data_IF_564954275363
#
_entry.id   IF_564954275363
#
_cell.length_a   1.000
_cell.length_b   1.000
_cell.length_c   1.000
_cell.angle_alpha   90.00
_cell.angle_beta   90.00
_cell.angle_gamma   90.00
#
_symmetry.space_group_name_H-M   'P 1'
#
loop_
_entity.id
_entity.type
_entity.pdbx_description
1 polymer ?
#
# COMPACT_ATOMS: atom_id res chain seq x y z
N UNK A 1 -34.71 -44.80 55.79
CA UNK A 1 -33.05 -44.30 56.14
C UNK A 1 -32.38 -44.22 54.86
N UNK A 2 -32.41 -42.44 54.03
CA UNK A 2 -31.66 -42.39 52.89
C UNK A 2 -30.98 -41.12 53.56
N UNK A 3 -29.00 -41.03 53.31
CA UNK A 3 -28.69 -39.88 53.73
C UNK A 3 -28.56 -39.04 52.62
N UNK A 4 -28.42 -37.44 53.20
CA UNK A 4 -28.63 -36.69 52.09
C UNK A 4 -27.51 -36.53 51.12
N UNK A 5 -27.40 -36.19 50.01
CA UNK A 5 -25.99 -35.97 49.34
C UNK A 5 -24.97 -35.67 49.82
N UNK A 6 -24.09 -35.90 49.38
CA UNK A 6 -22.45 -34.79 50.06
C UNK A 6 -22.74 -34.02 48.85
N UNK A 7 -22.03 -32.56 49.36
CA UNK A 7 -21.78 -31.43 48.14
C UNK A 7 -20.54 -31.90 47.58
N UNK A 8 -20.86 -31.85 46.18
CA UNK A 8 -19.09 -32.05 45.47
C UNK A 8 -18.19 -31.15 45.55
N UNK A 9 -16.79 -31.32 45.81
CA UNK A 9 -15.98 -29.91 45.81
C UNK A 9 -15.73 -29.16 44.93
N UNK A 10 -16.17 -27.88 44.93
CA UNK A 10 -15.87 -26.91 43.68
C UNK A 10 -13.97 -27.04 43.65
N UNK A 11 -14.13 -28.11 42.17
CA UNK A 11 -12.37 -27.67 41.80
C UNK A 11 -12.46 -26.40 40.91
N UNK A 12 -11.60 -25.92 41.73
CA UNK A 12 -11.27 -24.02 41.20
C UNK A 12 -10.46 -24.36 40.01
N UNK A 13 -10.72 -25.00 39.09
CA UNK A 13 -9.76 -25.12 37.94
C UNK A 13 -9.44 -23.54 37.65
N UNK A 14 -8.05 -23.13 38.09
CA UNK A 14 -7.48 -22.10 37.00
C UNK A 14 -7.59 -22.02 36.00
N UNK A 15 -8.11 -20.97 35.28
CA UNK A 15 -7.95 -20.88 33.85
C UNK A 15 -6.50 -21.27 33.37
N UNK A 16 -5.82 -21.91 32.52
CA UNK A 16 -4.75 -22.18 32.12
C UNK A 16 -3.80 -21.16 31.60
N UNK A 17 -2.51 -20.94 32.29
CA UNK A 17 -1.35 -19.98 32.15
C UNK A 17 -1.33 -19.50 30.26
N UNK A 18 -1.76 -18.45 29.93
CA UNK A 18 -1.74 -17.84 28.30
C UNK A 18 -0.19 -18.48 27.67
N UNK A 19 -0.35 -20.07 27.05
CA UNK A 19 0.83 -20.28 26.37
C UNK A 19 1.50 -19.02 25.71
N UNK A 20 1.98 -18.56 25.38
CA UNK A 20 2.69 -17.54 24.48
C UNK A 20 2.51 -18.07 23.34
N UNK A 21 1.78 -18.86 22.03
CA UNK A 21 1.90 -19.05 20.91
C UNK A 21 2.07 -18.12 20.66
N UNK A 22 3.76 -17.79 19.96
CA UNK A 22 4.63 -16.98 18.82
C UNK A 22 3.07 -17.56 17.32
N UNK A 23 2.38 -16.71 17.46
CA UNK A 23 1.58 -16.51 16.46
C UNK A 23 2.46 -16.37 15.09
N UNK A 24 2.44 -17.02 14.72
CA UNK A 24 3.30 -16.91 13.55
C UNK A 24 2.58 -15.92 12.35
N UNK A 25 2.68 -15.20 12.11
CA UNK A 25 2.08 -13.55 11.03
C UNK A 25 2.74 -14.42 10.07
N UNK A 26 1.14 -14.09 9.06
CA UNK A 26 2.15 -14.93 7.54
C UNK A 26 3.44 -14.62 7.30
N UNK A 27 4.14 -12.22 7.61
CA UNK A 27 4.82 -11.92 7.73
C UNK A 27 5.68 -12.17 8.62
N UNK A 28 6.92 -13.12 9.00
CA UNK A 28 7.41 -12.98 9.89
C UNK A 28 7.95 -11.39 11.00
N UNK A 29 7.67 -10.90 11.84
CA UNK A 29 8.51 -9.75 12.68
C UNK A 29 9.44 -9.89 11.97
N UNK A 30 10.42 -8.52 11.31
CA UNK A 30 11.58 -8.61 11.26
C UNK A 30 12.21 -9.14 12.71
N UNK A 31 13.46 -10.20 12.71
CA UNK A 31 14.62 -10.25 13.39
C UNK A 31 14.50 -9.15 14.27
N UNK A 32 14.64 -9.42 15.74
CA UNK A 32 15.38 -8.29 16.55
C UNK A 32 16.73 -8.41 16.40
N UNK A 33 16.80 -7.32 16.08
CA UNK A 33 18.48 -6.61 15.86
C UNK A 33 19.28 -7.64 16.88
N UNK A 34 20.57 -8.21 16.23
CA UNK A 34 21.33 -9.05 16.97
C UNK A 34 22.03 -8.40 18.02
N UNK A 35 21.68 -9.04 19.31
CA UNK A 35 22.36 -8.02 20.49
C UNK A 35 23.84 -8.21 19.99
N UNK A 36 24.26 -7.11 20.27
CA UNK A 36 25.72 -6.76 19.69
C UNK A 36 26.23 -7.19 20.73
N UNK A 37 26.97 -8.45 19.93
CA UNK A 37 28.02 -9.53 20.70
C UNK A 37 28.81 -9.16 19.86
N UNK A 38 30.35 -8.31 20.75
CA UNK A 38 31.64 -8.10 21.14
C UNK A 38 32.22 -9.04 19.87
N UNK A 39 33.10 -8.28 19.01
CA UNK A 39 33.82 -8.95 18.29
C UNK A 39 34.12 -8.45 17.35
N UNK A 40 33.44 -7.05 16.99
CA UNK A 40 33.21 -6.31 15.50
C UNK A 40 34.96 -5.63 15.32
N UNK A 41 35.62 -6.38 14.01
CA UNK A 41 36.83 -5.55 13.34
C UNK A 41 36.56 -4.61 13.54
N UNK A 42 37.50 -3.24 14.12
CA UNK A 42 37.18 -1.62 13.68
C UNK A 42 37.01 -1.53 12.27
N UNK A 43 37.51 -2.43 11.12
CA UNK A 43 37.76 -2.25 9.76
C UNK A 43 36.58 -2.84 9.43
N UNK A 44 35.85 -3.36 9.84
CA UNK A 44 34.89 -3.97 9.32
C UNK A 44 33.56 -3.21 9.39
N UNK A 45 33.40 -2.24 10.76
CA UNK A 45 32.80 -1.78 10.99
C UNK A 45 32.81 0.29 10.53
N UNK A 46 34.16 0.15 9.91
CA UNK A 46 33.93 1.26 9.21
C UNK A 46 33.58 1.16 8.06
N UNK A 47 33.81 0.11 7.28
CA UNK A 47 33.52 -0.50 6.02
C UNK A 47 31.89 -0.24 6.00
N UNK A 48 31.49 -0.62 6.91
CA UNK A 48 29.91 -1.12 7.08
C UNK A 48 29.46 0.36 7.38
N UNK A 49 30.24 1.50 8.39
CA UNK A 49 28.78 2.65 8.93
C UNK A 49 28.52 3.15 7.76
N UNK A 50 29.05 3.66 6.75
CA UNK A 50 28.16 4.26 5.63
C UNK A 50 26.89 3.45 4.82
N UNK A 51 27.22 2.19 4.29
CA UNK A 51 25.70 1.76 3.93
C UNK A 51 24.97 1.74 5.44
N UNK A 52 25.29 0.60 6.25
CA UNK A 52 24.16 0.97 7.36
C UNK A 52 23.56 2.73 7.72
N UNK A 53 24.40 3.71 7.89
CA UNK A 53 23.81 4.97 8.08
C UNK A 53 22.74 5.01 6.79
N UNK A 54 22.99 4.80 5.46
CA UNK A 54 22.52 5.05 4.63
C UNK A 54 20.98 4.15 4.62
N UNK A 55 21.43 2.85 4.33
CA UNK A 55 20.31 2.16 4.88
C UNK A 55 19.05 2.54 6.02
N UNK A 56 19.49 2.65 7.05
CA UNK A 56 18.77 3.12 8.23
C UNK A 56 18.00 4.85 7.92
N UNK A 57 18.68 6.05 7.21
CA UNK A 57 17.91 6.72 6.57
C UNK A 57 16.84 6.67 5.47
N UNK A 58 17.53 6.05 4.75
CA UNK A 58 16.26 5.34 4.04
C UNK A 58 15.21 3.89 4.44
N UNK A 59 15.54 3.42 5.42
CA UNK A 59 14.36 2.89 5.74
C UNK A 59 13.60 3.86 6.98
N UNK A 60 14.20 4.72 7.21
CA UNK A 60 13.22 5.64 8.28
C UNK A 60 12.01 6.88 6.94
N UNK A 61 12.94 6.94 5.67
CA UNK A 61 12.08 7.69 4.92
C UNK A 61 11.07 6.58 4.13
N UNK A 62 11.19 4.98 3.99
CA UNK A 62 9.83 4.54 3.46
C UNK A 62 8.64 4.51 4.64
N UNK A 63 8.65 4.96 5.70
CA UNK A 63 8.10 4.54 6.99
C UNK A 63 6.89 6.48 6.65
N UNK A 64 7.66 7.41 5.83
CA UNK A 64 6.84 8.33 6.05
C UNK A 64 5.47 8.68 5.25
N UNK A 65 4.26 9.09 5.84
CA UNK A 65 3.36 8.77 5.23
C UNK A 65 3.09 9.76 3.93
N UNK A 66 2.44 9.15 2.75
CA UNK A 66 2.51 9.70 1.79
C UNK A 66 0.78 10.84 1.64
N UNK A 67 0.20 11.93 1.15
CA UNK A 67 -0.78 12.68 1.27
C UNK A 67 -1.12 12.13 -0.63
N UNK A 68 -2.18 12.15 -0.83
CA UNK A 68 -2.74 12.30 -1.91
C UNK A 68 -2.73 13.70 -2.88
N UNK A 69 -2.50 13.50 -4.14
CA UNK A 69 -1.91 15.14 -4.86
C UNK A 69 -3.42 15.66 -4.99
N UNK A 70 -3.16 16.50 -4.12
CA UNK A 70 -4.82 18.11 -4.97
C UNK A 70 -4.16 18.51 -5.73
N UNK A 71 -5.14 19.94 -6.20
CA UNK A 71 -5.01 20.36 -7.28
C UNK A 71 -3.84 21.44 -7.16
N UNK A 72 -3.44 21.99 -5.62
CA UNK A 72 -2.60 22.83 -6.13
C UNK A 72 -1.00 22.03 -6.30
N UNK A 73 -1.08 20.62 -5.60
CA UNK A 73 0.40 20.08 -6.06
C UNK A 73 0.37 19.76 -7.48
N UNK A 74 -0.76 19.27 -7.90
CA UNK A 74 -0.50 19.29 -9.53
C UNK A 74 -0.16 20.44 -10.28
N UNK A 75 -0.42 21.41 -9.70
CA UNK A 75 -0.30 23.11 -10.43
C UNK A 75 1.50 23.19 -9.90
N UNK A 76 1.39 22.78 -9.04
CA UNK A 76 3.28 22.62 -8.41
C UNK A 76 3.91 21.61 -9.52
N UNK A 77 3.68 20.25 -9.62
CA UNK A 77 4.15 19.63 -10.13
C UNK A 77 4.57 19.96 -11.44
N UNK A 78 3.64 20.87 -12.48
CA UNK A 78 3.76 21.28 -13.88
C UNK A 78 4.30 22.47 -14.17
N UNK A 79 4.94 23.09 -12.44
CA UNK A 79 5.85 24.15 -12.46
C UNK A 79 6.75 24.22 -13.58
N UNK A 80 7.85 24.67 -13.90
CA UNK A 80 8.89 25.00 -14.53
C UNK A 80 9.99 24.58 -13.81
N UNK A 81 9.81 25.50 -12.53
CA UNK A 81 11.07 25.76 -11.28
C UNK A 81 10.99 24.72 -10.94
N UNK A 82 9.99 23.51 -11.07
CA UNK A 82 10.60 21.78 -10.44
C UNK A 82 11.76 21.29 -11.07
N UNK A 83 12.34 21.72 -12.05
CA UNK A 83 13.61 21.22 -12.11
C UNK A 83 15.17 21.54 -11.32
N UNK A 84 14.72 23.23 -10.82
CA UNK A 84 15.67 23.64 -9.22
C UNK A 84 15.06 22.92 -8.45
N UNK A 85 13.95 23.08 -7.77
CA UNK A 85 13.44 22.06 -6.86
C UNK A 85 13.72 20.85 -6.72
N UNK A 86 14.09 20.04 -7.49
CA UNK A 86 14.26 18.85 -7.67
C UNK A 86 15.80 18.55 -7.46
N UNK A 87 16.71 19.54 -7.99
CA UNK A 87 17.79 19.97 -7.92
C UNK A 87 18.76 19.80 -6.84
N UNK A 88 17.86 20.91 -6.50
CA UNK A 88 18.45 21.56 -4.55
C UNK A 88 17.84 20.34 -3.39
N UNK A 89 16.60 19.31 -3.97
CA UNK A 89 16.00 19.00 -2.90
C UNK A 89 16.93 17.33 -3.08
N UNK A 90 17.67 16.99 -4.37
CA UNK A 90 18.36 15.95 -4.71
C UNK A 90 19.11 15.03 -3.38
N UNK A 91 20.28 16.22 -2.74
CA UNK A 91 20.96 15.41 -2.14
C UNK A 91 19.95 14.67 -0.42
N UNK A 92 18.50 15.96 -0.12
CA UNK A 92 18.15 14.92 0.74
C UNK A 92 17.27 13.91 0.20
N UNK A 93 16.93 13.29 -1.23
CA UNK A 93 16.05 12.11 -1.82
C UNK A 93 16.80 10.82 -1.15
N UNK A 94 15.59 10.04 -0.76
CA UNK A 94 15.97 8.46 -0.58
C UNK A 94 16.54 7.68 -1.41
N UNK A 95 16.22 7.59 -2.93
CA UNK A 95 17.01 7.13 -3.95
C UNK A 95 18.58 8.06 -3.74
N UNK A 96 18.97 9.04 -3.82
CA UNK A 96 20.46 9.55 -3.57
C UNK A 96 20.89 9.10 -2.57
N UNK A 97 20.55 9.26 -1.44
CA UNK A 97 20.63 8.48 0.00
C UNK A 97 21.70 7.12 -0.19
N UNK A 98 20.51 6.25 -0.44
CA UNK A 98 20.86 4.51 -0.95
C UNK A 98 22.11 4.67 -1.61
N UNK A 99 22.58 5.34 -2.67
CA UNK A 99 23.31 5.66 -3.65
C UNK A 99 24.66 5.95 -3.06
N UNK A 100 24.54 6.44 -1.92
CA UNK A 100 26.00 6.93 -1.26
C UNK A 100 27.00 5.98 -1.17
N UNK A 101 26.73 4.44 -0.64
CA UNK A 101 27.54 3.74 -0.42
C UNK A 101 28.52 3.48 -1.92
N UNK A 102 27.53 2.62 -3.02
CA UNK A 102 27.81 1.97 -3.65
C UNK A 102 28.59 3.10 -4.85
N UNK A 103 28.20 4.61 -4.51
CA UNK A 103 28.55 5.64 -5.76
C UNK A 103 29.65 5.49 -4.81
N UNK A 104 30.00 6.33 -3.51
CA UNK A 104 31.13 6.32 -3.17
C UNK A 104 32.57 5.23 -3.49
N UNK A 105 32.30 3.93 -3.17
CA UNK A 105 32.79 2.76 -3.41
C UNK A 105 33.45 3.08 -4.66
N UNK A 106 32.87 3.19 -6.16
CA UNK A 106 33.52 3.04 -7.50
C UNK A 106 33.79 4.36 -7.51
N UNK A 107 33.46 5.60 -6.95
CA UNK A 107 34.34 6.99 -7.32
C UNK A 107 35.67 7.08 -6.46
N UNK A 108 35.87 6.07 -5.62
CA UNK A 108 37.13 5.61 -4.36
C UNK A 108 38.24 4.91 -5.39
N UNK A 109 37.51 3.69 -6.09
CA UNK A 109 38.05 2.83 -6.78
C UNK A 109 38.60 3.49 -8.17
N UNK A 110 37.91 4.44 -8.97
CA UNK A 110 38.23 5.10 -9.63
C UNK A 110 39.33 5.89 -9.53
N UNK A 111 39.36 6.61 -8.57
CA UNK A 111 40.42 7.71 -7.63
C UNK A 111 41.65 6.95 -7.81
N UNK A 112 41.67 5.59 -7.00
CA UNK A 112 43.19 4.68 -6.30
C UNK A 112 43.07 4.14 -8.29
N UNK A 113 42.62 3.88 -9.48
CA UNK A 113 43.09 3.49 -10.58
C UNK A 113 43.99 5.06 -10.96
N UNK A 114 42.97 6.00 -10.89
CA UNK A 114 44.10 7.46 -11.61
C UNK A 114 45.44 7.62 -10.77
N UNK A 115 45.31 7.59 -9.41
CA UNK A 115 46.38 7.53 -8.70
C UNK A 115 47.59 6.49 -9.35
N UNK A 116 47.48 5.19 -9.46
CA UNK A 116 47.71 4.10 -9.49
C UNK A 116 48.49 4.41 -11.21
N UNK A 117 47.89 5.13 -12.17
CA UNK A 117 48.55 5.37 -13.53
C UNK A 117 49.14 6.35 -13.38
N UNK A 118 48.88 7.55 -12.46
CA UNK A 118 50.03 8.42 -12.35
C UNK A 118 51.32 8.41 -11.84
N UNK A 119 51.20 7.36 -10.90
CA UNK A 119 52.69 6.80 -10.38
C UNK A 119 52.89 6.19 -11.36
N UNK A 120 52.93 5.34 -12.01
CA UNK A 120 53.37 4.20 -12.57
C UNK A 120 53.10 4.24 -14.06
N UNK A 121 53.54 5.11 -14.76
CA UNK A 121 52.63 4.99 -16.24
C UNK A 121 53.49 4.38 -17.43
N UNK A 122 54.44 4.15 -17.01
CA UNK A 122 54.95 2.95 -17.49
C UNK A 122 54.01 1.39 -17.56
N UNK A 123 53.57 1.01 -16.78
CA UNK A 123 52.58 0.35 -16.39
C UNK A 123 51.04 0.28 -16.03
N UNK A 124 50.54 1.44 -16.97
CA UNK A 124 49.14 2.16 -17.12
C UNK A 124 48.25 0.98 -17.28
N UNK A 125 47.39 0.79 -16.17
CA UNK A 125 46.09 -0.06 -16.75
C UNK A 125 45.42 0.99 -17.72
N UNK A 126 45.34 0.42 -18.98
CA UNK A 126 44.42 0.64 -20.10
C UNK A 126 44.00 -0.25 -20.60
N UNK A 127 42.62 -0.26 -21.33
CA UNK A 127 41.86 -1.41 -22.02
C UNK A 127 40.94 -0.71 -23.04
N UNK A 128 40.65 -1.05 -24.52
CA UNK A 128 40.17 -1.01 -25.43
C UNK A 128 38.71 -0.56 -24.88
N UNK A 129 37.63 0.75 -25.51
CA UNK A 129 36.71 1.14 -25.29
C UNK A 129 35.42 0.23 -26.36
N UNK A 130 36.08 -1.05 -26.97
CA UNK A 130 35.16 -1.18 -28.00
C UNK A 130 34.22 -2.69 -27.10
N UNK A 131 34.58 -3.14 -25.68
CA UNK A 131 33.43 -3.89 -25.15
C UNK A 131 32.58 -3.18 -24.26
N UNK A 132 33.22 -1.97 -24.22
CA UNK A 132 31.89 -0.47 -23.76
C UNK A 132 31.05 -0.75 -24.55
N UNK A 133 31.15 -0.33 -25.82
CA UNK A 133 30.43 0.53 -26.92
C UNK A 133 29.55 -0.89 -27.25
N UNK A 134 29.70 -2.27 -26.82
CA UNK A 134 28.84 -3.25 -27.49
C UNK A 134 28.14 -3.53 -26.26
N UNK A 135 28.86 -3.48 -25.32
CA UNK A 135 27.75 -3.93 -23.59
C UNK A 135 26.70 -3.00 -23.31
N UNK A 136 27.26 -1.09 -23.70
CA UNK A 136 26.43 -0.08 -22.95
C UNK A 136 24.77 -0.35 -23.37
N UNK A 137 24.25 -0.81 -24.70
CA UNK A 137 23.20 -1.14 -24.88
C UNK A 137 22.21 -2.00 -24.12
N UNK A 138 23.43 -3.45 -24.16
CA UNK A 138 22.65 -4.18 -23.45
C UNK A 138 22.21 -3.91 -21.70
N UNK A 139 23.35 -3.43 -20.94
CA UNK A 139 22.85 -2.43 -20.09
C UNK A 139 21.63 -1.59 -19.70
N UNK A 140 21.88 -0.50 -20.75
CA UNK A 140 20.88 0.11 -20.79
C UNK A 140 18.92 -0.55 -20.51
N UNK A 141 19.32 -1.41 -21.85
CA UNK A 141 17.61 -1.86 -22.16
C UNK A 141 17.49 -2.88 -20.86
N UNK A 142 18.94 -3.16 -19.83
CA UNK A 142 18.47 -4.18 -18.70
C UNK A 142 17.56 -3.53 -17.96
N UNK A 143 18.69 -2.17 -17.36
CA UNK A 143 17.93 -1.11 -16.55
C UNK A 143 16.61 -0.62 -16.86
N UNK A 144 15.94 -0.63 -18.55
CA UNK A 144 14.45 0.10 -18.65
C UNK A 144 14.15 -1.49 -18.40
N UNK A 145 13.94 -2.60 -18.81
CA UNK A 145 13.04 -3.81 -18.85
C UNK A 145 12.69 -3.74 -16.97
N UNK A 146 14.17 -3.79 -15.83
CA UNK A 146 13.73 -3.57 -14.53
C UNK A 146 12.97 -2.53 -14.30
N UNK A 147 12.53 -1.29 -14.60
CA UNK A 147 11.94 -0.40 -14.16
C UNK A 147 10.96 -0.88 -14.68
N UNK A 148 10.88 -0.88 -16.10
CA UNK A 148 8.78 -1.02 -16.47
C UNK A 148 8.19 -2.32 -15.66
N UNK A 149 9.19 -3.93 -15.57
CA UNK A 149 8.34 -4.56 -14.60
C UNK A 149 7.77 -4.26 -13.41
N UNK A 150 8.90 -3.40 -12.64
CA UNK A 150 8.70 -2.71 -11.28
C UNK A 150 7.39 -1.93 -11.48
N UNK A 151 7.55 -1.21 -12.34
CA UNK A 151 6.14 -0.10 -12.59
C UNK A 151 5.03 -0.88 -12.93
N UNK A 152 4.84 -2.30 -13.38
CA UNK A 152 4.23 -3.10 -13.68
C UNK A 152 3.72 -3.61 -12.17
N UNK A 153 4.09 -3.80 -11.67
CA UNK A 153 4.25 -4.64 -10.08
C UNK A 153 3.46 -3.23 -9.37
N UNK A 154 3.71 -1.91 -9.06
CA UNK A 154 3.60 -0.63 -8.70
C UNK A 154 1.80 -0.72 -9.09
N UNK A 155 1.53 -0.70 -10.58
CA UNK A 155 0.48 -0.55 -11.19
C UNK A 155 -0.85 -1.16 -10.36
N UNK A 156 -0.09 -2.79 -10.82
CA UNK A 156 -1.06 -3.76 -9.71
C UNK A 156 -1.28 -3.38 -8.20
N UNK A 157 -0.56 -3.31 -7.83
CA UNK A 157 -0.67 -2.95 -6.79
C UNK A 157 -2.20 -2.05 -6.26
N UNK A 158 -1.23 -0.71 -7.23
CA UNK A 158 -2.60 0.74 -7.17
C UNK A 158 -3.83 0.14 -7.53
N UNK A 159 -4.29 -0.69 -8.84
CA UNK A 159 -5.28 -1.03 -9.45
C UNK A 159 -6.32 -2.28 -7.64
N UNK A 160 -5.61 -3.31 -7.00
CA UNK A 160 -5.93 -4.01 -6.28
C UNK A 160 -6.24 -3.09 -5.47
N UNK A 161 -5.72 -2.21 -4.73
CA UNK A 161 -6.21 -1.10 -3.91
C UNK A 161 -7.36 -0.15 -4.13
N UNK A 162 -7.44 0.30 -5.27
CA UNK A 162 -8.82 1.14 -5.81
C UNK A 162 -9.67 -0.03 -5.82
N UNK A 163 -9.38 -1.05 -6.44
CA UNK A 163 -10.51 -2.09 -6.81
C UNK A 163 -11.26 -2.44 -5.14
N UNK A 164 -10.42 -2.65 -4.07
CA UNK A 164 -10.72 -3.05 -2.41
C UNK A 164 -11.42 -1.73 -1.96
N UNK A 165 -10.67 -0.30 -2.15
CA UNK A 165 -11.66 0.54 -1.60
C UNK A 165 -13.12 1.01 -2.33
N UNK A 166 -12.94 0.47 -3.83
CA UNK A 166 -14.47 0.69 -4.57
C UNK A 166 -15.64 -0.53 -3.88
N UNK A 167 -14.95 -1.39 -3.97
CA UNK A 167 -16.10 -2.48 -3.12
C UNK A 167 -16.43 -2.26 -1.74
N UNK A 168 -15.57 -1.34 -0.81
CA UNK A 168 -16.12 -1.34 0.61
C UNK A 168 -16.81 0.08 0.20
N UNK A 169 -16.67 1.07 -0.61
CA UNK A 169 -17.71 1.69 -0.54
C UNK A 169 -18.82 1.44 -1.00
N UNK A 170 -18.85 0.91 -2.20
CA UNK A 170 -20.48 -0.47 -2.83
C UNK A 170 -20.90 -0.99 -1.50
N UNK A 171 -19.81 -1.77 -1.14
CA UNK A 171 -20.55 -2.05 -0.02
C UNK A 171 -21.32 -1.33 1.38
N UNK A 172 -20.44 -0.58 1.60
CA UNK A 172 -21.55 0.13 2.78
C UNK A 172 -22.64 1.41 2.24
N UNK A 173 -22.72 1.44 0.92
CA UNK A 173 -23.45 2.19 0.27
C UNK A 173 -24.69 1.25 0.67
N UNK A 174 -24.74 -0.17 0.22
CA UNK A 174 -25.66 -1.61 0.36
C UNK A 174 -26.15 -1.54 1.84
N UNK A 175 -25.28 -1.66 2.76
CA UNK A 175 -25.76 -1.46 3.89
C UNK A 175 -26.21 -0.57 4.61
N UNK A 176 -26.34 0.67 4.44
CA UNK A 176 -26.85 1.81 4.78
C UNK A 176 -28.34 1.83 4.31
N UNK A 177 -29.15 1.00 3.52
CA UNK A 177 -30.59 0.66 2.92
C UNK A 177 -31.24 -0.38 4.23
N UNK A 178 -30.73 -0.35 5.16
CA UNK A 178 -31.24 -1.05 5.82
C UNK A 178 -31.76 -0.70 7.48
N UNK A 179 -32.93 -1.23 7.68
CA UNK A 179 -33.88 -0.61 8.41
C UNK A 179 -33.78 -0.58 10.02
N UNK A 180 -32.20 -1.28 10.20
CA UNK A 180 -32.11 -1.19 11.37
C UNK A 180 -30.85 -0.91 12.20
N UNK A 181 -31.01 0.84 12.41
CA UNK A 181 -29.41 1.89 12.98
C UNK A 181 -28.42 1.25 13.36
N UNK A 182 -28.94 0.66 14.77
CA UNK A 182 -27.42 0.34 15.35
C UNK A 182 -27.18 -1.06 14.52
N UNK A 183 -27.24 -1.73 14.00
CA UNK A 183 -26.95 -3.00 13.72
C UNK A 183 -25.73 -2.80 12.41
N UNK A 184 -27.07 -1.94 11.97
CA UNK A 184 -25.95 -1.33 10.36
C UNK A 184 -25.06 -0.68 10.38
N UNK A 185 -24.84 0.06 11.71
CA UNK A 185 -23.02 1.06 11.99
C UNK A 185 -22.71 -0.03 12.34
N UNK A 186 -22.84 -0.79 13.05
CA UNK A 186 -21.79 -2.19 13.34
C UNK A 186 -21.24 -2.95 11.76
N UNK A 187 -22.25 -3.18 10.85
CA UNK A 187 -21.64 -3.65 9.88
C UNK A 187 -20.79 -2.39 9.30
N UNK A 188 -20.84 -1.17 9.22
CA UNK A 188 -20.06 0.08 8.31
C UNK A 188 -19.15 0.16 9.02
N UNK A 189 -18.53 -0.06 10.39
CA UNK A 189 -17.57 -0.11 11.24
C UNK A 189 -16.38 -1.61 10.54
N UNK A 190 -17.32 -2.30 10.72
CA UNK A 190 -16.21 -3.83 9.88
C UNK A 190 -16.22 -3.50 8.63
N UNK A 191 -16.80 -2.88 7.93
CA UNK A 191 -16.63 -2.49 6.32
C UNK A 191 -15.77 -1.70 6.28
N UNK A 192 -15.79 -0.71 6.40
CA UNK A 192 -14.64 0.13 7.31
C UNK A 192 -13.04 -0.35 7.43
N UNK A 193 -13.18 -1.09 8.34
CA UNK A 193 -11.73 -1.31 9.62
C UNK A 193 -11.30 -2.97 7.87
N UNK A 194 -12.10 -3.18 7.47
CA UNK A 194 -11.07 -3.95 6.55
C UNK A 194 -9.73 -3.66 5.82
N UNK A 195 -10.15 -2.66 5.60
CA UNK A 195 -9.05 -1.82 4.63
C UNK A 195 -7.84 -1.53 5.59
N UNK A 196 -7.90 -1.11 6.82
CA UNK A 196 -7.47 -0.83 7.51
C UNK A 196 -6.45 -1.92 7.97
N UNK A 197 -7.00 -2.78 8.22
CA UNK A 197 -6.24 -4.05 8.75
C UNK A 197 -5.86 -4.79 7.81
N UNK A 198 -6.30 -4.54 6.24
CA UNK A 198 -5.01 -5.10 5.41
C UNK A 198 -4.07 -3.98 4.96
N UNK A 199 -4.44 -2.62 5.43
CA UNK A 199 -3.09 -1.53 5.03
C UNK A 199 -1.79 -2.78 5.95
N UNK A 200 -2.37 -2.62 7.48
CA UNK A 200 -1.34 -3.27 8.59
C UNK A 200 -1.07 -4.53 8.18
N UNK A 201 -1.24 -5.51 7.57
CA UNK A 201 -1.33 -6.65 7.13
C UNK A 201 -0.23 -6.82 5.80
N UNK A 202 -0.44 -5.42 5.48
CA UNK A 202 1.05 -5.46 3.98
C UNK A 202 1.96 -4.80 4.61
N UNK A 203 1.74 -3.54 5.56
CA UNK A 203 3.10 -3.28 6.03
C UNK A 203 3.17 -3.35 7.32
N UNK A 204 4.82 -3.77 7.36
CA UNK A 204 5.27 -4.17 8.72
C UNK A 204 5.54 -3.56 9.75
N UNK A 205 5.31 -2.14 9.43
CA UNK A 205 5.39 -1.01 10.85
C UNK A 205 4.01 -0.63 11.01
N UNK A 206 2.87 -0.72 10.76
CA UNK A 206 2.08 -0.47 10.97
C UNK A 206 1.31 -1.17 12.62
N UNK A 207 0.61 0.08 13.04
CA UNK A 207 0.33 -0.90 14.51
C UNK A 207 -1.33 -1.14 14.31
N UNK A 208 -1.95 -2.22 14.03
CA UNK A 208 -3.46 -2.42 14.00
C UNK A 208 -3.92 -2.25 14.79
N UNK A 209 -3.51 -2.32 16.13
CA UNK A 209 -4.73 -2.07 17.26
C UNK A 209 -4.90 -0.70 17.54
N UNK A 210 -3.93 0.22 17.41
CA UNK A 210 -3.52 1.52 17.39
C UNK A 210 -4.83 1.96 15.95
N UNK A 211 -4.82 1.34 15.08
CA UNK A 211 -5.64 1.88 13.67
C UNK A 211 -6.94 1.27 13.56
N UNK A 212 -6.98 0.63 14.22
CA UNK A 212 -8.81 -0.03 14.68
C UNK A 212 -9.38 0.87 15.39
N UNK A 213 -8.53 1.04 16.69
CA UNK A 213 -9.09 1.72 17.81
C UNK A 213 -10.12 2.09 17.47
N UNK A 214 -11.66 2.22 18.19
CA UNK A 214 -12.27 3.37 18.22
C UNK A 214 -13.38 3.03 16.89
N UNK A 215 -12.59 1.63 16.24
CA UNK A 215 -13.79 1.56 14.79
C UNK A 215 -14.75 0.37 15.38
N UNK A 216 -13.88 -0.31 16.06
CA UNK A 216 -14.31 -2.17 16.39
C UNK A 216 -14.37 -1.50 17.84
N UNK A 217 -15.26 -2.82 18.41
CA UNK A 217 -15.67 -2.75 19.72
C UNK A 217 -14.30 -3.55 20.58
N UNK A 218 -14.34 -2.91 22.28
CA UNK A 218 -12.72 -3.84 22.25
C UNK A 218 -12.63 -5.71 22.19
N UNK A 219 -14.01 -6.12 22.34
CA UNK A 219 -14.16 -7.25 22.33
C UNK A 219 -13.65 -8.45 21.22
N UNK A 220 -14.06 -7.13 20.11
CA UNK A 220 -14.32 -7.89 18.75
C UNK A 220 -12.52 -7.44 18.17
N UNK A 221 -11.97 -6.44 18.63
CA UNK A 221 -11.10 -6.17 18.57
C UNK A 221 -9.71 -6.68 18.62
N UNK A 222 -10.16 -7.54 19.77
CA UNK A 222 -9.20 -8.56 20.90
C UNK A 222 -9.43 -10.06 19.84
N UNK A 223 -10.50 -10.49 19.01
CA UNK A 223 -10.47 -11.67 18.13
C UNK A 223 -9.88 -11.11 17.35
N UNK A 224 -10.02 -10.30 16.38
CA UNK A 224 -9.15 -9.46 15.01
C UNK A 224 -7.48 -9.96 15.50
N UNK A 225 -6.98 -9.37 16.47
CA UNK A 225 -5.67 -9.29 17.12
C UNK A 225 -5.26 -10.54 16.96
N UNK A 226 -5.84 -11.22 17.89
CA UNK A 226 -5.83 -13.19 17.82
C UNK A 226 -5.33 -14.06 16.91
N UNK A 227 -6.31 -13.42 15.49
CA UNK A 227 -6.27 -14.14 14.53
C UNK A 227 -5.13 -14.24 13.70
N UNK A 228 -4.99 -15.18 13.37
CA UNK A 228 -3.73 -15.62 12.08
C UNK A 228 -3.23 -14.17 11.30
N UNK A 229 -4.92 -14.42 10.73
CA UNK A 229 -4.64 -14.11 9.36
C UNK A 229 -5.91 -12.81 9.63
N UNK A 230 -5.60 -11.77 10.14
CA UNK A 230 -6.41 -10.33 10.13
C UNK A 230 -7.46 -9.64 9.50
N UNK A 231 -7.28 -9.58 8.06
CA UNK A 231 -8.03 -8.73 6.95
C UNK A 231 -8.78 -9.68 6.66
N UNK A 232 -9.06 -11.12 7.17
CA UNK A 232 -10.13 -12.54 7.09
C UNK A 232 -10.79 -12.20 7.64
N UNK A 233 -10.47 -12.22 9.12
CA UNK A 233 -10.96 -12.68 10.10
C UNK A 233 -12.37 -10.94 10.32
N UNK A 234 -11.94 -10.47 9.62
CA UNK A 234 -12.83 -8.81 9.69
C UNK A 234 -13.79 -9.40 8.44
N UNK A 235 -13.31 -9.89 7.69
CA UNK A 235 -14.61 -10.54 5.99
C UNK A 235 -15.32 -11.18 6.91
N UNK A 236 -15.09 -12.37 7.97
CA UNK A 236 -15.93 -13.04 8.61
C UNK A 236 -16.53 -12.07 9.47
N UNK A 237 -16.37 -11.36 10.20
CA UNK A 237 -17.67 -9.91 10.86
C UNK A 237 -18.52 -9.59 9.98
N UNK A 238 -18.13 -9.28 8.66
CA UNK A 238 -18.86 -9.04 7.57
C UNK A 238 -20.06 -10.02 6.98
N UNK A 239 -19.08 -10.99 7.06
CA UNK A 239 -20.47 -11.57 6.40
C UNK A 239 -21.31 -12.69 7.26
N UNK A 240 -21.06 -12.88 8.55
CA UNK A 240 -21.96 -13.05 10.02
C UNK A 240 -22.87 -11.87 10.09
N UNK A 241 -22.13 -10.56 9.94
CA UNK A 241 -23.21 -9.53 9.78
C UNK A 241 -24.19 -9.67 9.11
N UNK A 242 -23.81 -9.97 7.83
CA UNK A 242 -24.95 -9.52 6.67
C UNK A 242 -26.06 -11.16 6.66
N UNK A 243 -25.54 -11.51 7.83
CA UNK A 243 -26.12 -13.02 7.71
C UNK A 243 -27.37 -12.18 8.97
N UNK A 244 -26.69 -12.18 9.73
CA UNK A 244 -27.63 -11.64 11.23
C UNK A 244 -28.65 -10.41 10.65
N UNK A 245 -28.33 -9.64 9.92
CA UNK A 245 -29.10 -8.77 8.87
C UNK A 245 -30.22 -9.15 8.06
N UNK A 246 -31.62 -9.38 8.39
CA UNK A 246 -32.47 -10.06 7.46
C UNK A 246 -32.74 -9.22 6.15
N UNK A 247 -31.04 -9.51 5.56
CA UNK A 247 -31.50 -8.75 4.01
C UNK A 247 -32.25 -9.70 2.97
N UNK A 248 -32.81 -9.25 1.84
CA UNK A 248 -33.20 -9.94 0.41
C UNK A 248 -32.24 -11.35 0.26
N UNK A 249 -32.55 -12.25 -0.63
CA UNK A 249 -31.38 -12.87 -0.84
C UNK A 249 -30.62 -12.35 -1.93
N UNK A 250 -31.26 -11.80 -2.99
CA UNK A 250 -30.95 -10.95 -3.89
C UNK A 250 -29.90 -9.69 -3.55
N UNK A 251 -29.90 -9.30 -2.40
CA UNK A 251 -29.61 -8.06 -1.92
C UNK A 251 -28.35 -8.57 -1.45
N UNK A 252 -28.17 -10.12 -0.29
CA UNK A 252 -27.55 -10.50 0.36
C UNK A 252 -26.16 -11.24 -0.71
N UNK A 253 -26.64 -12.17 -1.90
CA UNK A 253 -25.81 -12.52 -2.88
C UNK A 253 -24.92 -11.17 -3.16
N UNK A 254 -25.79 -9.94 -4.16
CA UNK A 254 -24.64 -8.77 -4.57
C UNK A 254 -23.72 -8.54 -3.52
N UNK A 255 -23.96 -8.67 -2.08
CA UNK A 255 -23.16 -7.81 -0.98
C UNK A 255 -22.35 -8.76 -0.83
N UNK A 256 -22.01 -10.19 -0.66
CA UNK A 256 -21.44 -11.17 -1.03
C UNK A 256 -20.45 -11.21 -1.96
N UNK A 257 -21.06 -10.95 -3.25
CA UNK A 257 -19.76 -10.47 -4.32
C UNK A 257 -19.16 -9.48 -4.29
N UNK A 258 -19.52 -8.61 -3.18
CA UNK A 258 -18.34 -7.99 -2.86
C UNK A 258 -17.12 -8.01 -2.40
N UNK A 259 -17.59 -9.20 -1.02
CA UNK A 259 -16.50 -9.74 -0.08
C UNK A 259 -15.72 -10.60 -1.24
N UNK A 260 -16.12 -11.44 -2.24
CA UNK A 260 -15.31 -11.72 -3.25
C UNK A 260 -14.17 -10.79 -3.63
N UNK A 261 -14.60 -9.83 -3.69
CA UNK A 261 -13.77 -8.65 -4.43
C UNK A 261 -12.54 -8.05 -3.12
N UNK A 262 -12.91 -8.31 -1.99
CA UNK A 262 -12.05 -8.30 -0.75
C UNK A 262 -10.87 -9.37 -0.82
N UNK A 263 -11.59 -10.49 -0.92
CA UNK A 263 -10.55 -11.43 -0.63
C UNK A 263 -9.71 -11.86 -2.14
N UNK A 264 -10.07 -11.27 -3.14
CA UNK A 264 -9.15 -11.10 -4.65
C UNK A 264 -8.11 -10.28 -4.21
N UNK A 265 -8.87 -8.99 -3.64
CA UNK A 265 -8.00 -7.84 -2.88
C UNK A 265 -6.88 -8.74 -1.96
N UNK A 266 -7.18 -9.09 -0.78
CA UNK A 266 -5.82 -10.09 -0.02
C UNK A 266 -5.00 -10.76 -1.26
N UNK A 267 -5.47 -11.58 -1.84
CA UNK A 267 -4.52 -12.01 -2.46
C UNK A 267 -4.09 -11.61 -3.53
N UNK A 268 -4.06 -10.59 -4.32
CA UNK A 268 -3.32 -9.79 -5.18
C UNK A 268 -2.16 -9.12 -4.42
N UNK A 269 -2.51 -8.23 -2.78
CA UNK A 269 -1.71 -7.76 -2.38
C UNK A 269 -0.57 -8.47 -1.45
N UNK A 270 -1.31 -9.79 -1.06
CA UNK A 270 -0.33 -11.26 -0.58
C UNK A 270 0.85 -11.27 -1.34
N UNK A 271 0.31 -11.49 -3.17
CA UNK A 271 0.87 -12.08 -4.05
C UNK A 271 2.28 -10.91 -4.38
N UNK A 272 1.74 -9.99 -4.50
CA UNK A 272 2.69 -8.70 -4.86
C UNK A 272 4.22 -8.81 -3.53
N UNK A 273 3.60 -8.35 -2.32
CA UNK A 273 4.47 -8.91 -1.24
C UNK A 273 5.47 -9.76 -1.58
N UNK A 274 4.89 -11.27 -1.60
CA UNK A 274 5.68 -12.61 -1.77
C UNK A 274 6.45 -12.84 -2.72
N UNK A 275 5.58 -12.33 -4.20
CA UNK A 275 6.67 -12.38 -5.26
C UNK A 275 7.57 -11.88 -6.04
N UNK A 276 8.46 -11.23 -5.49
CA UNK A 276 9.65 -10.34 -5.80
C UNK A 276 9.87 -10.50 -7.56
N UNK A 277 10.60 -9.37 -8.04
CA UNK A 277 10.55 -9.74 -9.91
C UNK A 277 12.11 -10.49 -10.11
N UNK A 278 11.58 -11.47 -10.60
CA UNK A 278 12.95 -12.60 -10.73
C UNK A 278 14.21 -12.27 -10.12
N UNK A 279 14.47 -13.13 -9.46
CA UNK A 279 16.08 -12.79 -8.86
C UNK A 279 16.72 -12.86 -9.85
N UNK A 280 17.32 -14.03 -10.58
CA UNK A 280 18.15 -14.09 -11.65
C UNK A 280 18.09 -12.72 -12.44
N UNK A 281 17.10 -11.68 -12.83
CA UNK A 281 16.80 -10.72 -13.18
C UNK A 281 17.57 -9.63 -12.41
N UNK A 282 17.47 -9.06 -11.35
CA UNK A 282 17.79 -8.36 -10.31
C UNK A 282 18.89 -8.80 -10.09
N UNK A 283 19.96 -9.46 -9.47
CA UNK A 283 21.46 -10.07 -9.76
C UNK A 283 21.96 -9.92 -10.65
N UNK A 284 21.49 -9.90 -11.96
CA UNK A 284 22.33 -10.04 -13.32
C UNK A 284 22.47 -8.64 -13.43
N UNK A 285 21.10 -7.68 -13.49
CA UNK A 285 21.48 -5.98 -13.85
C UNK A 285 22.04 -5.41 -13.00
N UNK A 286 22.08 -5.87 -10.98
CA UNK A 286 23.62 -5.61 -10.24
C UNK A 286 24.66 -6.25 -10.65
N UNK A 287 24.88 -7.43 -10.86
CA UNK A 287 26.34 -7.76 -11.55
C UNK A 287 26.78 -7.49 -12.37
N UNK A 288 25.96 -6.94 -13.39
CA UNK A 288 26.52 -6.54 -14.44
C UNK A 288 26.87 -4.70 -14.40
N UNK A 289 25.84 -3.84 -13.48
CA UNK A 289 26.50 -2.48 -13.15
C UNK A 289 27.17 -2.83 -12.29
N UNK A 290 27.51 -3.20 -11.62
CA UNK A 290 28.69 -3.72 -10.64
C UNK A 290 30.34 -3.87 -11.37
N UNK A 291 30.22 -5.06 -12.06
CA UNK A 291 31.39 -5.33 -13.63
C UNK A 291 31.79 -3.86 -14.23
N UNK A 292 30.67 -3.50 -15.07
CA UNK A 292 31.01 -1.84 -15.36
C UNK A 292 31.45 -0.97 -15.08
N UNK A 293 31.37 -0.72 -13.19
CA UNK A 293 31.31 0.13 -12.55
C UNK A 293 32.85 -0.22 -12.40
N UNK A 294 33.79 -1.30 -12.06
CA UNK A 294 34.66 -2.08 -11.67
C UNK A 294 35.85 -1.53 -13.30
N UNK A 295 35.39 -1.84 -14.31
CA UNK A 295 36.19 -1.67 -15.57
C UNK A 295 36.44 -0.44 -16.02
N UNK A 296 35.10 0.54 -16.06
CA UNK A 296 35.27 1.87 -16.63
C UNK A 296 36.21 2.56 -16.17
N UNK A 297 37.22 2.76 -14.71
CA UNK A 297 38.12 3.67 -14.51
C UNK A 297 39.42 3.02 -15.76
N UNK A 298 39.46 1.65 -16.24
CA UNK A 298 40.59 1.92 -16.67
C UNK A 298 40.77 1.74 -18.20
N UNK A 299 39.52 1.65 -18.39
CA UNK A 299 38.91 2.07 -20.02
C UNK A 299 39.16 3.66 -20.38
N UNK A 300 38.18 4.23 -19.54
CA UNK A 300 38.42 6.12 -19.54
C UNK A 300 40.07 6.76 -19.46
N UNK A 301 40.87 5.74 -18.80
CA UNK A 301 42.03 6.21 -18.61
C UNK A 301 42.80 6.95 -19.93
N UNK A 302 42.95 6.08 -20.98
CA UNK A 302 43.38 6.66 -22.04
C UNK A 302 42.85 7.94 -22.85
N UNK A 303 41.58 8.43 -22.59
CA UNK A 303 41.04 9.38 -23.21
C UNK A 303 41.09 10.77 -22.02
N UNK A 304 40.83 10.20 -20.91
CA UNK A 304 40.14 11.26 -19.85
C UNK A 304 41.35 11.65 -18.72
N UNK A 305 42.27 10.87 -18.52
CA UNK A 305 42.83 10.81 -17.72
C UNK A 305 42.25 11.19 -16.15
N UNK A 306 42.63 11.72 -15.51
CA UNK A 306 42.35 12.15 -14.08
C UNK A 306 40.22 13.04 -13.92
N UNK A 307 40.21 12.58 -15.04
CA UNK A 307 38.71 13.32 -15.42
C UNK A 307 37.69 11.86 -15.27
N UNK A 308 38.41 10.56 -15.47
CA UNK A 308 37.80 9.47 -14.93
C UNK A 308 36.83 9.55 -13.72
N UNK A 309 37.88 9.92 -12.81
CA UNK A 309 36.98 10.10 -11.58
C UNK A 309 35.84 10.95 -11.90
N UNK A 310 35.49 11.94 -11.76
CA UNK A 310 34.36 12.69 -12.24
C UNK A 310 32.96 12.42 -13.22
N UNK A 311 33.88 11.04 -14.16
CA UNK A 311 33.03 10.53 -15.26
C UNK A 311 32.04 9.26 -14.64
N UNK A 312 33.49 8.52 -13.81
CA UNK A 312 32.71 7.20 -12.95
C UNK A 312 31.51 7.63 -11.99
N UNK A 313 32.21 8.55 -11.19
CA UNK A 313 30.69 9.45 -10.86
C UNK A 313 29.48 9.84 -11.15
N UNK A 314 29.58 10.55 -12.16
CA UNK A 314 28.44 10.79 -13.00
C UNK A 314 27.50 9.31 -13.06
N UNK A 315 28.51 8.56 -14.28
CA UNK A 315 27.82 7.58 -14.37
C UNK A 315 27.75 6.63 -13.17
N UNK A 316 28.17 6.48 -12.55
CA UNK A 316 27.33 5.78 -11.37
C UNK A 316 26.32 6.22 -10.48
N UNK A 317 26.48 7.32 -10.47
CA UNK A 317 25.44 8.11 -9.75
C UNK A 317 24.06 8.36 -11.02
N UNK A 318 23.84 8.00 -12.41
CA UNK A 318 23.16 7.82 -12.91
C UNK A 318 22.93 6.47 -13.21
N UNK A 319 23.52 5.79 -13.48
CA UNK A 319 23.79 4.14 -13.30
C UNK A 319 22.45 3.31 -12.45
N UNK A 320 23.26 3.83 -11.28
CA UNK A 320 22.55 3.24 -10.56
C UNK A 320 21.19 4.12 -9.59
N UNK A 321 21.43 5.19 -9.89
CA UNK A 321 19.88 5.92 -9.94
C UNK A 321 18.83 4.87 -10.58
N UNK A 322 18.80 4.84 -11.42
CA UNK A 322 17.96 4.31 -12.34
C UNK A 322 17.69 2.49 -11.63
N UNK A 323 18.54 1.96 -10.80
CA UNK A 323 18.42 0.31 -10.66
C UNK A 323 17.76 0.46 -9.37
N UNK A 324 17.75 1.53 -8.31
CA UNK A 324 17.37 2.18 -7.42
C UNK A 324 15.52 2.61 -7.39
N UNK A 325 15.76 3.24 -8.43
CA UNK A 325 14.50 3.90 -8.70
C UNK A 325 13.45 2.40 -8.95
N UNK A 326 13.74 1.54 -9.57
CA UNK A 326 13.42 0.28 -9.88
C UNK A 326 13.02 -0.26 -8.56
N UNK A 327 14.40 -0.73 -7.78
CA UNK A 327 13.79 -1.17 -6.69
C UNK A 327 13.02 -0.84 -5.82
N UNK A 328 12.91 0.62 -5.51
CA UNK A 328 12.04 1.73 -4.91
C UNK A 328 10.93 1.44 -5.50
N UNK A 329 10.41 1.49 -6.72
CA UNK A 329 9.08 1.27 -7.53
C UNK A 329 8.45 -0.58 -7.33
N UNK A 330 9.50 -1.06 -7.09
CA UNK A 330 9.29 -2.76 -6.92
C UNK A 330 8.36 -3.32 -5.62
N UNK A 331 8.56 -2.52 -4.18
CA UNK A 331 7.34 -1.92 -3.48
C UNK A 331 6.41 -1.12 -3.24
N UNK A 332 5.27 -1.59 -3.98
CA UNK A 332 4.56 -0.18 -4.14
C UNK A 332 3.56 0.09 -2.96
N UNK A 333 3.45 -0.62 -1.70
CA UNK A 333 2.31 -0.23 -0.99
C UNK A 333 2.67 1.21 0.17
N UNK A 334 4.37 1.20 -0.14
CA UNK A 334 4.61 2.41 0.54
C UNK A 334 4.57 3.74 -0.11
N UNK A 335 4.81 3.24 -1.31
CA UNK A 335 4.10 4.55 -2.38
C UNK A 335 2.76 5.31 -2.27
N UNK A 336 2.00 4.07 -2.08
CA UNK A 336 1.04 4.17 -2.08
C UNK A 336 0.45 5.04 -0.94
N UNK A 337 -0.83 6.23 -1.24
CA UNK A 337 -1.41 7.15 -0.12
C UNK A 337 -2.27 6.12 1.11
N UNK A 338 -1.91 5.11 0.76
CA UNK A 338 -2.90 4.12 1.48
C UNK A 338 -3.78 4.26 3.08
N UNK A 339 -2.93 5.35 3.75
CA UNK A 339 -3.41 6.06 4.79
C UNK A 339 -4.76 6.89 4.78
N UNK A 340 -4.60 7.65 3.69
CA UNK A 340 -5.32 8.83 2.59
C UNK A 340 -6.52 8.41 2.53
N UNK A 341 -6.21 7.33 1.53
CA UNK A 341 -7.24 6.20 0.49
C UNK A 341 -8.51 5.58 1.74
N UNK A 342 -7.52 5.17 2.89
CA UNK A 342 -8.80 4.80 3.97
C UNK A 342 -9.37 5.74 4.67
N UNK A 343 -8.98 6.84 4.90
CA UNK A 343 -9.42 8.42 5.51
C UNK A 343 -10.78 8.80 4.70
N UNK A 344 -10.13 9.02 3.26
CA UNK A 344 -10.79 9.09 2.34
C UNK A 344 -12.34 8.23 2.52
N UNK A 345 -12.35 6.95 2.40
CA UNK A 345 -13.26 6.27 2.60
C UNK A 345 -14.16 6.23 3.49
N UNK A 346 -13.81 6.51 4.80
CA UNK A 346 -14.40 7.10 6.12
C UNK A 346 -14.76 8.09 5.76
N UNK A 347 -14.19 9.32 5.41
CA UNK A 347 -14.99 10.13 5.62
C UNK A 347 -16.28 10.30 4.25
N UNK A 348 -15.82 9.86 3.42
CA UNK A 348 -17.26 9.80 2.22
C UNK A 348 -18.41 8.92 2.71
N UNK A 349 -17.97 7.97 3.44
CA UNK A 349 -18.99 7.24 4.15
C UNK A 349 -19.78 7.38 4.84
N UNK A 350 -18.95 8.52 5.97
CA UNK A 350 -19.73 9.27 6.88
C UNK A 350 -20.79 10.61 6.47
N UNK A 351 -20.00 11.30 5.49
CA UNK A 351 -21.25 12.46 4.12
C UNK A 351 -22.20 11.78 3.78
N UNK A 352 -21.93 10.20 2.96
CA UNK A 352 -23.35 9.59 2.41
C UNK A 352 -24.43 9.12 3.65
N UNK A 353 -23.41 8.83 5.15
CA UNK A 353 -24.44 8.99 6.28
C UNK A 353 -25.33 10.23 6.41
N UNK A 354 -24.69 11.51 6.66
CA UNK A 354 -25.57 12.23 6.90
C UNK A 354 -26.58 13.16 6.16
N UNK A 355 -26.24 12.98 4.99
CA UNK A 355 -26.88 13.19 3.12
C UNK A 355 -28.01 12.21 3.33
N UNK A 356 -27.95 11.06 3.47
CA UNK A 356 -28.85 9.74 3.17
C UNK A 356 -30.86 9.90 3.44
N UNK A 357 -30.77 10.95 4.97
CA UNK A 357 -32.24 10.83 5.43
C UNK A 357 -32.30 11.90 4.59
N UNK A 358 -31.32 12.89 4.31
CA UNK A 358 -31.74 14.35 3.57
C UNK A 358 -32.60 14.31 2.10
N UNK A 359 -32.07 13.25 1.42
CA UNK A 359 -32.10 12.81 -0.01
C UNK A 359 -33.38 12.17 0.09
N UNK A 360 -33.56 10.94 0.95
CA UNK A 360 -34.84 10.40 1.35
C UNK A 360 -36.26 11.16 1.39
N UNK A 361 -36.09 11.90 2.71
CA UNK A 361 -37.07 12.62 2.63
C UNK A 361 -37.38 13.02 1.89
N UNK A 362 -36.80 14.16 0.47
CA UNK A 362 -36.44 15.19 -0.55
C UNK A 362 -37.13 14.59 -1.43
N UNK A 363 -36.89 13.24 -1.42
CA UNK A 363 -37.41 11.70 -2.84
C UNK A 363 -39.11 11.98 -2.39
N UNK A 364 -39.21 11.33 -0.89
CA UNK A 364 -40.70 10.98 -0.27
C UNK A 364 -41.45 12.10 -0.60
N UNK A 365 -40.66 13.64 -0.34
CA UNK A 365 -41.94 15.01 -0.47
C UNK A 365 -42.31 15.10 -2.04
N UNK A 366 -41.49 14.29 -3.11
CA UNK A 366 -41.60 14.94 -4.14
C UNK A 366 -42.69 13.57 -4.45
N UNK A 367 -42.80 12.83 -4.55
CA UNK A 367 -43.30 11.87 -4.69
C UNK A 367 -45.04 11.81 -3.94
N UNK A 368 -45.09 12.08 -2.97
CA UNK A 368 -46.66 12.69 -2.30
C UNK A 368 -47.06 13.99 -3.32
N UNK A 369 -45.85 14.61 -3.89
CA UNK A 369 -47.02 15.87 -4.92
C UNK A 369 -47.26 15.81 -5.87
N UNK A 370 -46.55 14.65 -6.69
CA UNK A 370 -46.72 13.93 -7.47
C UNK A 370 -48.13 13.18 -7.94
N UNK A 371 -48.10 12.44 -6.87
CA UNK A 371 -49.55 11.38 -6.73
C UNK A 371 -50.46 12.57 -6.51
N UNK A 372 -50.50 13.96 -5.21
CA UNK A 372 -51.51 14.69 -5.26
C UNK A 372 -51.67 15.69 -6.48
N UNK A 373 -50.68 15.63 -7.15
CA UNK A 373 -50.90 16.66 -8.99
C UNK A 373 -51.41 15.91 -9.46
N UNK A 374 -51.40 14.50 -9.61
CA UNK A 374 -51.89 13.52 -10.71
C UNK A 374 -53.51 13.22 -9.90
N UNK A 375 -53.70 13.31 -9.06
CA UNK A 375 -54.90 13.52 -8.06
C UNK A 375 -56.05 14.57 -8.93
N UNK A 376 -55.20 15.45 -8.54
CA UNK A 376 -55.86 17.10 -9.45
C UNK A 376 -56.21 17.04 -10.79
N UNK A 377 -55.40 16.53 -11.66
CA UNK A 377 -55.63 16.01 -12.97
C UNK A 377 -56.59 15.01 -13.55
N UNK A 378 -57.10 14.65 -12.83
CA UNK A 378 -57.85 13.30 -12.54
C UNK A 378 -59.52 14.14 -13.07
N UNK A 379 -59.69 14.74 -11.45
CA UNK A 379 -61.18 15.97 -11.29
C UNK A 379 -61.49 16.76 -12.53
N UNK A 380 -60.95 16.99 -13.77
CA UNK A 380 -61.80 17.65 -14.81
C UNK A 380 -62.27 16.46 -15.55
N UNK A 381 -63.79 16.38 -15.10
CA UNK A 381 -64.71 16.00 -15.03
C UNK A 381 -65.34 16.01 -16.32
N UNK A 382 -65.73 14.94 -17.18
CA UNK A 382 -66.60 14.89 -18.07
C UNK A 382 -68.26 15.38 -17.59
N UNK A 383 -69.15 15.89 -17.85
CA UNK A 383 -70.08 16.27 -17.64
C UNK A 383 -70.97 15.00 -17.51
N UNK A 384 -71.38 14.00 -17.59
CA UNK A 384 -72.57 13.46 -17.30
C UNK A 384 -74.14 13.78 -17.83
N UNK A 385 -74.34 13.36 -18.69
CA UNK A 385 -75.40 13.69 -19.44
C UNK A 385 -76.35 13.53 -18.11
N UNK A 386 -77.30 14.97 -18.22
CA UNK A 386 -78.36 14.89 -17.45
C UNK A 386 -79.60 13.97 -18.18
N UNK A 387 -80.17 13.26 -17.09
CA UNK A 387 -81.27 12.52 -17.34
C UNK A 387 -82.22 13.04 -17.16
N UNK A 388 -82.85 13.30 -18.92
CA UNK A 388 -83.95 14.50 -19.07
C UNK A 388 -85.44 12.89 -18.34
N UNK A 389 -85.78 13.21 -16.99
CA UNK A 389 -86.84 12.63 -16.55
C UNK A 389 -87.20 13.41 -15.84
N UNK A 390 -88.71 13.90 -16.33
CA UNK A 390 -89.25 14.78 -15.48
C UNK A 390 -91.12 14.96 -15.98
N UNK A 391 -92.02 14.48 -15.30
CA UNK A 391 -93.12 14.96 -14.97
C UNK A 391 -93.54 14.46 -16.02
N UNK A 392 -94.91 12.91 -16.30
CA UNK A 392 -95.96 12.63 -16.52
C UNK A 392 -96.99 13.41 -15.13
N UNK A 393 -97.75 13.82 -15.26
CA UNK A 393 -98.69 14.56 -14.67
C UNK A 393 -99.66 15.02 -16.13
#
# INVERSE_FOLDING_TARGET
MAAPPRPIPSIHRQPPKPTTTHVARCFRDPPKAPDTNSNTNPLLSLLSAVPDWADAVSERRIRDRRPLYTHADWREHRSSRRHLRHLLSSLTSRVILSLAPPVSAFTAFAAAIATYNTLLPAYALTASSLPYQLTAPALALLLVFRTEASYARFDEGRKAWMRVIAAAADLAGMAMRHHNPPATRALLNYILAFPLALKCHIICHSDIKRDLQGLLSEDDLNVVLRSKHRPRCIIEFISQSLYMLDFDENKRNIMESKLSCFLEGISVCEQLIGIPIPLSYTRLTSRFLVLWHLTLPVILWDECKWIVVPATFISAASLFCIEEVGVLIEEPFPMLALDELCKQLHDSTQDVMSVQNLVHNRLAAKTKDQDSGSMRCSDNGWPSSKSEQAKID
#
